data_IF_255375765743
#
_entry.id   IF_255375765743
#
_cell.length_a   1.000
_cell.length_b   1.000
_cell.length_c   1.000
_cell.angle_alpha   90.00
_cell.angle_beta   90.00
_cell.angle_gamma   90.00
#
_symmetry.space_group_name_H-M   'P 1'
#
loop_
_entity.id
_entity.type
_entity.pdbx_description
1 polymer ?
#
# COMPACT_ATOMS: atom_id res chain seq x y z
N UNK A 1 -4.15 8.76 -16.60
CA UNK A 1 -3.24 9.94 -15.66
C UNK A 1 -2.51 9.01 -14.27
N UNK A 2 -1.05 9.27 -13.87
CA UNK A 2 -0.91 8.34 -12.65
C UNK A 2 -0.98 9.42 -11.48
N UNK A 3 -1.10 9.00 -10.38
CA UNK A 3 -0.83 9.88 -9.07
C UNK A 3 -0.01 8.52 -7.93
N UNK A 4 1.16 9.48 -7.69
CA UNK A 4 1.97 8.95 -7.17
C UNK A 4 1.57 9.18 -5.14
N UNK A 5 1.66 8.21 -4.07
CA UNK A 5 1.46 8.40 -3.19
C UNK A 5 2.22 7.13 -2.41
N UNK A 6 2.99 7.74 -1.12
CA UNK A 6 4.12 7.24 -0.69
C UNK A 6 3.91 7.02 1.19
N UNK A 7 4.12 6.32 1.62
CA UNK A 7 4.25 6.25 3.23
C UNK A 7 5.57 5.37 4.00
N UNK A 8 6.04 5.30 4.93
CA UNK A 8 6.72 4.85 5.70
C UNK A 8 6.08 4.59 7.25
N UNK A 9 5.88 3.20 7.26
CA UNK A 9 5.41 2.70 8.62
C UNK A 9 6.72 1.97 9.47
N UNK A 10 6.58 2.26 10.53
CA UNK A 10 7.22 1.15 12.01
C UNK A 10 7.44 0.10 11.44
N UNK A 11 8.31 -0.67 11.79
CA UNK A 11 8.69 -2.33 12.07
C UNK A 11 7.70 -3.27 11.87
N UNK A 12 7.61 -3.85 10.97
CA UNK A 12 6.56 -4.93 10.72
C UNK A 12 6.46 -6.17 11.85
N UNK A 13 5.14 -6.66 12.06
CA UNK A 13 4.27 -6.16 11.45
C UNK A 13 3.65 -4.48 11.21
N UNK A 14 2.90 -4.38 10.57
CA UNK A 14 2.24 -2.87 10.34
C UNK A 14 0.97 -3.10 10.64
N UNK A 15 -0.09 -2.31 11.51
CA UNK A 15 -1.24 -2.56 11.61
C UNK A 15 -2.63 -2.59 10.19
N UNK A 16 -3.27 -3.11 10.02
CA UNK A 16 -4.34 -2.85 9.06
C UNK A 16 -4.84 -1.66 9.03
N UNK A 17 -4.91 -1.27 10.15
CA UNK A 17 -5.58 0.16 10.54
C UNK A 17 -5.20 1.21 9.91
N UNK A 18 -3.49 1.23 9.96
CA UNK A 18 -2.67 2.13 9.41
C UNK A 18 -2.77 2.09 8.06
N UNK A 19 -2.69 1.30 7.52
CA UNK A 19 -2.45 0.72 5.91
C UNK A 19 -3.77 1.24 5.38
N UNK A 20 -4.94 0.87 6.02
CA UNK A 20 -6.30 1.17 5.75
C UNK A 20 -6.22 3.01 5.41
N UNK A 21 -6.00 3.84 6.42
CA UNK A 21 -6.02 5.05 6.50
C UNK A 21 -5.12 5.69 5.50
N UNK A 22 -4.09 4.99 5.18
CA UNK A 22 -3.70 5.75 3.95
C UNK A 22 -3.99 5.59 2.93
N UNK A 23 -4.85 4.32 2.39
CA UNK A 23 -4.82 3.57 0.85
C UNK A 23 -6.08 4.79 1.15
N UNK A 24 -7.12 4.89 2.15
CA UNK A 24 -8.10 5.52 1.98
C UNK A 24 -8.10 7.26 1.99
N UNK A 25 -7.40 7.88 2.28
CA UNK A 25 -6.43 9.32 1.99
C UNK A 25 -6.70 9.86 0.57
N UNK A 26 -5.08 8.26 0.48
CA UNK A 26 -5.35 8.48 -1.09
C UNK A 26 -6.29 8.59 -1.86
N UNK A 27 -7.13 7.23 -1.99
CA UNK A 27 -8.25 7.18 -2.71
C UNK A 27 -9.17 8.33 -2.66
N UNK A 28 -9.50 8.93 -1.85
CA UNK A 28 -10.42 10.03 -1.34
C UNK A 28 -9.59 11.22 -2.46
N UNK A 29 -8.41 11.70 -2.03
CA UNK A 29 -7.90 12.76 -2.25
C UNK A 29 -8.31 12.46 -4.12
N UNK A 30 -7.59 11.34 -4.84
CA UNK A 30 -7.68 11.30 -5.89
C UNK A 30 -9.25 11.69 -6.70
N UNK A 31 -10.27 10.92 -6.07
CA UNK A 31 -11.42 11.14 -6.06
C UNK A 31 -12.36 12.74 -5.89
N UNK A 32 -11.89 13.54 -5.21
CA UNK A 32 -12.16 14.63 -5.05
C UNK A 32 -11.50 15.40 -5.88
N UNK A 33 -10.16 15.02 -6.48
CA UNK A 33 -9.41 16.07 -7.59
C UNK A 33 -9.68 15.74 -8.81
N UNK A 34 -10.25 14.21 -9.18
CA UNK A 34 -10.86 13.80 -11.10
C UNK A 34 -11.48 13.29 -10.90
N UNK A 35 -12.87 13.32 -10.10
CA UNK A 35 -14.48 12.70 -9.99
C UNK A 35 -14.47 11.21 -10.05
N UNK A 36 -12.96 10.78 -9.96
CA UNK A 36 -13.56 9.38 -10.49
C UNK A 36 -12.21 8.83 -9.34
N UNK A 37 -12.53 7.33 -9.24
CA UNK A 37 -11.62 6.48 -8.60
C UNK A 37 -10.35 5.43 -9.71
N UNK A 38 -9.37 5.50 -9.89
CA UNK A 38 -8.44 4.87 -10.30
C UNK A 38 -8.59 3.33 -10.27
N UNK A 39 -8.50 2.70 -11.57
CA UNK A 39 -8.35 1.64 -12.00
C UNK A 39 -7.37 0.34 -11.70
N UNK A 40 -6.44 0.65 -11.34
CA UNK A 40 -5.22 0.15 -10.96
C UNK A 40 -4.29 0.84 -9.81
N UNK A 41 -3.58 0.19 -8.82
CA UNK A 41 -2.86 0.64 -7.76
C UNK A 41 -1.47 -0.40 -8.37
N UNK A 42 -0.59 -0.12 -8.78
CA UNK A 42 0.98 -0.18 -8.33
C UNK A 42 1.89 -0.41 -7.13
N UNK A 43 1.65 -1.04 -6.29
CA UNK A 43 2.36 -1.07 -5.31
C UNK A 43 4.12 -1.77 -5.18
N UNK A 44 5.08 -0.46 -4.61
CA UNK A 44 6.71 -1.14 -4.28
C UNK A 44 6.17 -1.46 -2.92
N UNK A 45 6.45 -2.56 -2.41
CA UNK A 45 6.16 -2.53 -0.70
C UNK A 45 7.99 -2.90 -0.51
N UNK A 46 8.29 -1.96 0.03
CA UNK A 46 10.07 -2.17 0.02
C UNK A 46 10.20 -2.36 1.66
N UNK A 47 10.52 -3.33 2.37
CA UNK A 47 11.10 -3.63 3.69
C UNK A 47 12.99 -3.71 3.51
N UNK A 48 12.82 -2.20 4.32
CA UNK A 48 14.26 -1.91 5.00
C UNK A 48 14.72 -2.61 5.98
N UNK A 49 15.89 -3.11 6.45
CA UNK A 49 15.98 -3.49 8.00
C UNK A 49 17.02 -2.49 8.26
N UNK A 50 16.89 -2.21 9.81
CA UNK A 50 17.14 -1.43 10.91
C UNK A 50 18.46 -1.52 10.80
N UNK A 51 19.08 -1.15 11.59
CA UNK A 51 20.60 -1.08 11.89
C UNK A 51 21.17 -2.43 12.42
N UNK A 52 20.11 -3.00 13.57
CA UNK A 52 20.60 -4.16 14.17
C UNK A 52 19.76 -5.48 13.26
N UNK A 53 19.67 -5.44 12.00
CA UNK A 53 19.16 -6.27 11.43
C UNK A 53 20.05 -6.93 10.27
N UNK A 54 20.67 -8.04 10.20
CA UNK A 54 21.82 -8.63 9.26
C UNK A 54 21.52 -9.02 7.62
N UNK A 55 19.77 -9.35 7.98
CA UNK A 55 19.46 -9.26 6.31
C UNK A 55 19.34 -8.27 5.84
N UNK A 56 19.23 -8.72 4.29
CA UNK A 56 19.01 -7.58 3.24
C UNK A 56 17.61 -7.19 3.52
N UNK A 57 17.31 -6.34 2.89
CA UNK A 57 16.42 -5.56 2.55
C UNK A 57 15.24 -6.12 1.13
N UNK A 58 14.43 -6.42 0.92
CA UNK A 58 13.31 -7.24 -0.20
C UNK A 58 12.12 -5.73 -0.94
N UNK A 59 11.81 -6.36 -1.99
CA UNK A 59 10.99 -5.07 -2.49
C UNK A 59 10.03 -5.80 -2.84
N UNK A 60 8.49 -5.76 -2.60
CA UNK A 60 8.00 -6.69 -3.21
C UNK A 60 7.00 -5.96 -4.13
N UNK A 61 6.92 -6.27 -5.43
CA UNK A 61 6.29 -5.39 -6.31
C UNK A 61 4.66 -6.35 -6.37
N UNK A 62 3.40 -5.59 -6.30
CA UNK A 62 2.35 -5.72 -6.36
C UNK A 62 1.17 -4.87 -7.28
N UNK A 63 0.30 -5.75 -8.02
CA UNK A 63 -0.74 -4.47 -8.60
C UNK A 63 -2.36 -5.15 -7.96
N UNK A 64 -2.64 -4.29 -7.90
CA UNK A 64 -3.97 -4.51 -7.36
C UNK A 64 -4.84 -3.54 -8.27
N UNK A 65 -5.86 -4.10 -9.09
CA UNK A 65 -6.94 -3.92 -9.65
C UNK A 65 -8.26 -3.72 -9.35
N UNK A 66 -8.82 -2.94 -9.70
CA UNK A 66 -10.42 -2.62 -9.29
C UNK A 66 -11.34 -2.58 -10.28
N UNK A 67 -13.11 -2.43 -10.37
CA UNK A 67 -13.57 -2.67 -11.40
C UNK A 67 -14.53 -1.53 -11.03
N UNK A 68 -15.42 -0.91 -11.75
CA UNK A 68 -16.26 0.19 -11.45
C UNK A 68 -17.29 -0.53 -10.48
N UNK A 69 -17.62 -1.78 -10.15
CA UNK A 69 -18.23 -2.13 -8.90
C UNK A 69 -17.48 -1.92 -7.74
N UNK A 70 -16.59 -2.08 -7.51
CA UNK A 70 -15.78 -2.21 -6.79
C UNK A 70 -15.27 -1.00 -5.92
N UNK A 71 -15.98 -0.62 -4.29
CA UNK A 71 -16.22 0.24 -3.26
C UNK A 71 -14.57 0.85 -2.86
N UNK A 72 -14.50 2.21 -2.24
CA UNK A 72 -13.55 2.38 -1.57
C UNK A 72 -12.77 1.53 -0.24
N UNK A 73 -14.07 0.91 0.20
CA UNK A 73 -13.99 0.17 1.86
C UNK A 73 -13.52 -1.59 1.11
N UNK A 74 -13.69 -1.90 0.31
CA UNK A 74 -13.56 -3.14 -0.63
C UNK A 74 -11.78 -3.17 -0.99
N UNK A 75 -11.50 -1.53 -1.53
CA UNK A 75 -10.57 -1.77 -2.08
C UNK A 75 -9.11 -1.19 -1.13
N UNK A 76 -9.54 -0.66 0.28
CA UNK A 76 -9.29 -0.52 1.27
C UNK A 76 -8.60 -1.74 2.29
N UNK A 77 -9.69 -2.60 2.49
CA UNK A 77 -9.50 -3.93 3.18
C UNK A 77 -8.62 -5.05 2.28
N UNK A 78 -8.89 -4.92 1.76
CA UNK A 78 -8.10 -5.78 0.27
C UNK A 78 -6.61 -5.07 0.40
N UNK A 79 -6.26 -3.97 0.14
CA UNK A 79 -4.74 -3.49 0.26
C UNK A 79 -4.09 -3.83 1.70
N UNK A 80 -4.95 -3.24 2.77
CA UNK A 80 -4.87 -3.38 4.58
C UNK A 80 -4.57 -4.71 4.75
N UNK A 81 -5.03 -5.91 4.41
CA UNK A 81 -5.12 -7.11 4.89
C UNK A 81 -3.66 -8.06 4.08
N UNK A 82 -3.92 -7.85 2.83
CA UNK A 82 -2.59 -7.96 1.93
C UNK A 82 -1.05 -7.43 2.56
N UNK A 83 -1.49 -6.27 2.75
CA UNK A 83 -0.12 -5.92 2.79
C UNK A 83 0.33 -5.90 4.90
N UNK A 84 -1.12 -6.27 5.21
CA UNK A 84 -0.55 -6.64 6.34
C UNK A 84 -0.58 -8.31 7.28
N UNK A 85 -0.54 -9.17 6.37
CA UNK A 85 -0.39 -10.37 6.04
C UNK A 85 1.06 -10.12 6.03
N UNK A 86 1.25 -9.69 4.44
CA UNK A 86 3.04 -9.87 4.06
C UNK A 86 3.83 -9.21 5.35
N UNK A 87 3.51 -7.81 5.74
CA UNK A 87 4.28 -7.53 7.13
C UNK A 87 4.35 -8.62 8.15
N UNK A 88 3.35 -9.23 8.33
CA UNK A 88 3.38 -10.08 9.50
C UNK A 88 4.07 -11.77 9.25
N UNK A 89 5.03 -11.67 8.22
CA UNK A 89 6.02 -12.72 7.60
C UNK A 89 6.80 -12.70 8.60
N UNK A 90 7.65 -13.95 8.68
CA UNK A 90 8.87 -14.01 9.88
C UNK A 90 9.69 -13.19 9.73
N UNK A 91 10.12 -13.84 8.02
CA UNK A 91 11.53 -13.22 7.59
C UNK A 91 11.31 -11.83 7.47
N UNK A 92 10.53 -11.07 7.31
CA UNK A 92 10.18 -9.25 7.29
C UNK A 92 10.16 -8.63 8.77
N UNK A 93 10.00 -9.27 10.14
CA UNK A 93 9.89 -9.31 11.30
C UNK A 93 11.08 -8.19 11.32
N UNK A 94 10.67 -7.29 12.48
CA UNK A 94 11.39 -5.99 12.89
C UNK A 94 11.89 -4.67 11.50
N UNK A 95 11.43 -5.38 10.22
CA UNK A 95 12.11 -4.27 9.05
C UNK A 95 11.42 -2.82 8.77
N UNK A 96 11.14 -1.90 8.50
CA UNK A 96 10.29 -0.66 8.13
C UNK A 96 9.88 -1.23 6.81
N UNK A 97 8.39 -0.51 6.77
CA UNK A 97 7.86 -0.94 5.75
C UNK A 97 8.03 0.54 4.71
N UNK A 98 8.41 0.72 3.57
CA UNK A 98 8.07 1.91 2.85
C UNK A 98 6.92 1.35 1.54
N UNK A 99 5.70 2.23 1.51
CA UNK A 99 4.49 1.47 0.21
C UNK A 99 4.85 3.23 -0.25
N UNK A 100 5.13 2.42 -1.38
CA UNK A 100 4.87 3.53 -2.63
C UNK A 100 3.43 2.93 -3.71
N UNK A 101 2.42 3.80 -3.98
CA UNK A 101 1.53 3.54 -4.64
C UNK A 101 1.40 4.20 -6.01
N UNK A 102 1.79 3.62 -7.11
CA UNK A 102 0.95 4.23 -7.89
C UNK A 102 -0.36 4.35 -8.73
N UNK A 103 -1.08 5.08 -8.27
CA UNK A 103 -2.63 4.68 -8.56
C UNK A 103 -3.12 5.44 -10.00
N UNK A 104 -3.55 4.39 -10.75
CA UNK A 104 -3.95 4.65 -12.33
C UNK A 104 -5.36 5.24 -12.77
N UNK A 105 -5.78 6.21 -12.89
CA UNK A 105 -6.79 7.17 -13.37
C UNK A 105 -7.11 7.01 -14.51
N UNK A 106 -8.72 6.38 -14.96
CA UNK A 106 -8.41 6.84 -16.99
C UNK A 106 -9.05 8.23 -17.14
N UNK A 107 -8.29 8.46 -18.30
CA UNK A 107 -8.60 9.55 -18.94
C UNK A 107 -9.94 10.13 -18.94
#
# INVERSE_FOLDING_TARGET
MEVTKTAVFGPSPVSAESLGEFYVAALTEIQDTHNKLPFAAELDLKFVPGPDITREGVTIPLMLTATDRTTIEERKTGFSNIVHALSGQPILAGMSLEVKAVFRVRA
#
